data_IF_691605127376
#
_entry.id   IF_691605127376
#
_cell.length_a   1.000
_cell.length_b   1.000
_cell.length_c   1.000
_cell.angle_alpha   90.00
_cell.angle_beta   90.00
_cell.angle_gamma   90.00
#
_symmetry.space_group_name_H-M   'P 1'
#
loop_
_entity.id
_entity.type
_entity.pdbx_description
1 polymer ?
#
# COMPACT_ATOMS: atom_id res chain seq x y z
N UNK A 1 37.14 21.11 -5.65
CA UNK A 1 37.49 20.03 -4.98
C UNK A 1 36.15 19.90 -3.52
N UNK A 2 35.43 19.51 -3.97
CA UNK A 2 33.96 19.47 -2.99
C UNK A 2 32.73 18.18 -3.43
N UNK A 3 32.69 18.07 -4.56
CA UNK A 3 31.75 17.31 -5.40
C UNK A 3 31.52 15.30 -5.58
N UNK A 4 32.46 15.12 -4.46
CA UNK A 4 32.86 13.49 -4.54
C UNK A 4 32.97 12.81 -3.42
N UNK A 5 32.19 13.10 -2.32
CA UNK A 5 31.79 12.62 -1.10
C UNK A 5 30.74 11.91 -0.80
N UNK A 6 29.45 12.24 -1.74
CA UNK A 6 28.35 11.52 -0.99
C UNK A 6 27.41 10.53 -2.33
N UNK A 7 28.56 9.71 -2.32
CA UNK A 7 27.82 8.34 -3.34
C UNK A 7 28.23 6.96 -2.83
N UNK A 8 28.39 6.86 -1.86
CA UNK A 8 28.33 5.70 -1.24
C UNK A 8 27.19 4.74 0.16
N UNK A 9 26.39 5.20 -0.66
CA UNK A 9 24.83 4.47 0.16
C UNK A 9 25.10 3.28 -0.49
N UNK A 10 25.50 2.38 0.56
CA UNK A 10 25.55 0.81 0.83
C UNK A 10 24.76 -0.15 -0.68
N UNK A 11 26.51 -1.36 -0.32
CA UNK A 11 26.07 -1.74 -1.36
C UNK A 11 25.09 -3.24 -0.93
N UNK A 12 24.04 -2.99 -0.98
CA UNK A 12 22.85 -4.29 -0.51
C UNK A 12 22.48 -4.67 -1.16
N UNK A 13 22.90 -5.98 -1.30
CA UNK A 13 22.36 -6.54 -2.45
C UNK A 13 21.22 -6.29 -2.98
N UNK A 14 21.13 -5.99 -4.16
CA UNK A 14 19.63 -5.74 -4.71
C UNK A 14 18.58 -7.15 -4.88
N UNK A 15 17.51 -6.77 -4.40
CA UNK A 15 17.17 -8.04 -4.75
C UNK A 15 16.58 -8.30 -5.97
N UNK A 16 16.27 -9.35 -6.53
CA UNK A 16 16.11 -9.56 -8.15
C UNK A 16 14.88 -8.63 -8.72
N UNK A 17 15.25 -7.79 -9.78
CA UNK A 17 13.68 -7.00 -9.90
C UNK A 17 12.51 -7.55 -10.05
N UNK A 18 12.42 -8.50 -10.20
CA UNK A 18 11.32 -9.95 -10.15
C UNK A 18 10.45 -9.28 -8.60
N UNK A 19 10.96 -9.51 -7.70
CA UNK A 19 10.62 -8.77 -6.53
C UNK A 19 10.02 -7.46 -6.30
N UNK A 20 10.62 -6.42 -6.94
CA UNK A 20 9.91 -5.02 -6.89
C UNK A 20 8.89 -5.02 -7.13
N UNK A 21 8.42 -5.96 -8.39
CA UNK A 21 6.81 -5.96 -8.73
C UNK A 21 5.19 -6.22 -8.00
N UNK A 22 5.94 -7.04 -6.78
CA UNK A 22 5.48 -7.31 -5.70
C UNK A 22 5.65 -6.79 -4.03
N UNK A 23 6.91 -6.53 -3.74
CA UNK A 23 7.03 -5.50 -2.70
C UNK A 23 6.80 -3.70 -3.12
N UNK A 24 6.41 -3.76 -4.33
CA UNK A 24 6.55 -2.18 -4.15
C UNK A 24 4.85 -2.14 -3.99
N UNK A 25 3.98 -2.74 -4.34
CA UNK A 25 2.45 -2.30 -4.50
C UNK A 25 2.15 -2.30 -2.74
N UNK A 26 2.84 -3.70 -1.59
CA UNK A 26 2.26 -4.28 -1.10
C UNK A 26 3.26 -2.91 -0.08
N UNK A 27 4.23 -2.41 0.03
CA UNK A 27 4.74 -1.60 0.61
C UNK A 27 3.77 -0.07 0.65
N UNK A 28 3.28 0.29 -0.64
CA UNK A 28 2.74 0.99 -0.86
C UNK A 28 1.29 1.32 0.21
N UNK A 29 0.44 -0.32 -0.56
CA UNK A 29 -0.37 -0.06 0.78
C UNK A 29 -0.91 -0.20 2.03
N UNK A 30 0.54 -0.66 2.64
CA UNK A 30 0.39 -0.57 3.66
C UNK A 30 0.71 0.87 4.30
N UNK A 31 1.80 1.98 3.61
CA UNK A 31 1.55 3.10 3.41
C UNK A 31 0.71 4.11 3.68
N UNK A 32 -0.08 3.93 2.91
CA UNK A 32 -1.25 4.67 2.42
C UNK A 32 -2.04 4.34 3.69
N UNK A 33 -3.08 3.35 3.57
CA UNK A 33 -3.58 2.93 4.91
C UNK A 33 -3.01 3.34 6.46
N UNK A 34 -1.61 2.97 6.47
CA UNK A 34 -0.93 3.11 7.80
C UNK A 34 -1.12 4.95 8.08
N UNK A 35 -0.79 5.82 7.17
CA UNK A 35 -1.06 7.02 7.05
C UNK A 35 -2.18 7.63 7.67
N UNK A 36 -3.60 7.12 6.80
CA UNK A 36 -5.11 7.90 6.84
C UNK A 36 -5.49 6.96 8.25
N UNK A 37 -4.51 5.97 8.48
CA UNK A 37 -5.67 5.35 9.87
C UNK A 37 -4.63 6.40 11.15
N UNK A 38 -3.21 6.59 10.86
CA UNK A 38 -3.08 7.86 11.61
C UNK A 38 -3.77 8.63 11.96
N UNK A 39 -3.89 9.76 10.67
CA UNK A 39 -4.50 10.92 10.78
C UNK A 39 -5.77 11.29 11.67
N UNK A 40 -6.57 9.96 11.25
CA UNK A 40 -7.56 9.59 11.54
C UNK A 40 -7.73 9.27 12.96
N UNK A 41 -6.93 7.78 13.86
CA UNK A 41 -6.73 8.08 14.57
C UNK A 41 -6.39 9.10 15.96
N UNK A 42 -5.90 9.87 15.35
CA UNK A 42 -4.92 11.54 15.92
C UNK A 42 -6.11 12.28 15.34
N UNK A 43 -7.06 12.53 14.51
CA UNK A 43 -8.47 14.21 14.94
C UNK A 43 -9.35 13.07 15.77
N UNK A 44 -9.49 11.88 16.04
CA UNK A 44 -10.58 11.33 16.53
C UNK A 44 -10.40 11.50 18.08
N UNK A 45 -8.64 11.06 18.66
CA UNK A 45 -8.83 10.23 19.79
C UNK A 45 -7.62 11.65 20.52
N UNK A 46 -6.95 12.39 19.95
CA UNK A 46 -5.92 13.32 19.76
C UNK A 46 -4.59 12.51 20.24
N UNK A 47 -3.85 12.91 20.73
CA UNK A 47 -2.40 12.07 21.07
C UNK A 47 -2.23 11.94 22.33
N UNK A 48 -2.10 10.59 23.13
CA UNK A 48 -1.75 10.43 24.54
C UNK A 48 -0.92 9.06 24.83
N UNK A 49 -0.69 8.62 26.18
CA UNK A 49 -0.01 7.76 26.28
C UNK A 49 -0.39 6.33 26.03
N UNK A 50 0.23 5.95 25.39
CA UNK A 50 -0.57 4.31 24.24
C UNK A 50 -0.87 4.48 23.00
N UNK A 51 -0.77 6.07 22.56
CA UNK A 51 -1.73 6.18 21.46
C UNK A 51 -1.33 5.19 19.84
N UNK A 52 0.47 5.28 20.12
CA UNK A 52 1.18 4.68 18.94
C UNK A 52 1.26 3.16 18.96
N UNK A 53 0.62 1.77 20.36
CA UNK A 53 0.36 0.85 20.48
C UNK A 53 -0.67 0.40 19.88
N UNK A 54 -1.98 1.35 20.43
CA UNK A 54 -3.44 1.26 19.98
C UNK A 54 -3.41 1.41 18.53
N UNK A 55 -2.57 2.33 17.92
CA UNK A 55 -2.66 2.73 16.35
C UNK A 55 -2.18 1.41 15.65
N UNK A 56 -0.97 0.88 15.75
CA UNK A 56 -0.42 -0.22 15.27
C UNK A 56 -1.01 -1.41 15.42
N UNK A 57 -1.82 -1.72 16.54
CA UNK A 57 -2.19 -2.81 17.03
C UNK A 57 -4.09 -2.71 16.41
N UNK A 58 -4.57 -1.48 15.84
CA UNK A 58 -5.81 -1.43 15.23
C UNK A 58 -5.79 -1.62 14.09
N UNK A 59 -4.57 -1.05 13.03
CA UNK A 59 -4.34 -0.75 11.80
C UNK A 59 -3.89 -2.28 11.06
N UNK A 60 -3.45 -2.74 11.90
CA UNK A 60 -2.37 -4.02 11.69
C UNK A 60 -3.67 -5.05 11.35
N UNK A 61 -4.46 -5.36 12.46
CA UNK A 61 -5.73 -5.97 12.39
C UNK A 61 -6.73 -5.91 11.07
N UNK A 62 -7.11 -4.45 11.25
CA UNK A 62 -7.67 -3.90 10.03
C UNK A 62 -7.18 -4.30 8.51
N UNK A 63 -5.61 -3.93 8.32
CA UNK A 63 -5.15 -3.81 6.68
C UNK A 63 -4.97 -5.60 6.64
N UNK A 64 -4.44 -6.50 7.51
CA UNK A 64 -4.51 -7.85 7.69
C UNK A 64 -6.15 -8.25 7.04
N UNK A 65 -7.15 -7.55 7.26
CA UNK A 65 -8.51 -8.35 6.77
C UNK A 65 -8.74 -7.56 5.63
N UNK A 66 -8.04 -6.59 5.47
CA UNK A 66 -8.77 -5.64 4.24
C UNK A 66 -8.40 -6.30 2.86
N UNK A 67 -6.74 -6.66 2.80
CA UNK A 67 -6.00 -7.30 2.47
C UNK A 67 -6.74 -8.85 1.26
N UNK A 68 -6.74 -9.86 2.00
CA UNK A 68 -7.30 -10.86 1.82
C UNK A 68 -9.07 -10.44 1.09
N UNK A 69 -9.83 -9.44 1.53
CA UNK A 69 -11.08 -9.18 1.58
C UNK A 69 -11.06 -8.61 -0.03
N UNK A 70 -10.10 -7.94 -0.38
CA UNK A 70 -10.18 -7.03 -1.81
C UNK A 70 -9.54 -8.30 -2.18
N UNK A 71 -8.88 -8.70 -2.39
CA UNK A 71 -8.67 -10.35 -3.40
C UNK A 71 -9.45 -10.86 -3.88
N UNK A 72 -10.04 -11.18 -2.60
CA UNK A 72 -11.37 -12.07 -3.07
C UNK A 72 -12.25 -11.37 -3.89
N UNK A 73 -12.55 -10.11 -3.64
CA UNK A 73 -13.53 -9.59 -3.67
C UNK A 73 -13.25 -8.78 -5.28
N UNK A 74 -11.94 -8.96 -6.06
CA UNK A 74 -11.55 -8.70 -6.86
C UNK A 74 -11.98 -9.10 -8.23
N UNK A 75 -12.90 -10.32 -8.09
CA UNK A 75 -13.19 -10.91 -9.47
C UNK A 75 -14.71 -10.81 -9.35
N UNK A 76 -15.64 -10.26 -8.06
CA UNK A 76 -17.10 -9.87 -7.94
C UNK A 76 -16.99 -8.66 -8.68
N UNK A 77 -16.05 -7.67 -8.25
CA UNK A 77 -15.93 -6.13 -8.24
C UNK A 77 -15.74 -6.27 -9.67
N UNK A 78 -14.89 -6.68 -10.47
CA UNK A 78 -14.71 -6.74 -12.20
C UNK A 78 -16.00 -7.46 -12.45
N UNK A 79 -17.07 -7.91 -12.22
CA UNK A 79 -17.87 -8.66 -13.04
C UNK A 79 -19.37 -7.94 -13.08
N UNK A 80 -18.98 -6.56 -11.70
CA UNK A 80 -20.16 -5.91 -11.18
C UNK A 80 -19.84 -4.46 -12.06
N UNK A 81 -18.28 -3.89 -11.87
CA UNK A 81 -18.47 -2.90 -13.00
C UNK A 81 -18.40 -2.99 -14.43
N UNK A 82 -18.49 -4.30 -15.13
CA UNK A 82 -18.09 -4.46 -16.17
C UNK A 82 -20.23 -4.73 -16.54
N UNK A 83 -20.80 -4.76 -16.22
CA UNK A 83 -22.43 -4.23 -15.68
C UNK A 83 -22.44 -2.90 -16.84
N UNK A 84 -22.17 -1.66 -15.64
CA UNK A 84 -21.64 -0.22 -15.93
C UNK A 84 -21.20 0.19 -16.69
N UNK A 85 -19.72 -0.24 -16.98
CA UNK A 85 -18.74 0.30 -18.30
C UNK A 85 -18.24 -1.28 -19.21
N UNK A 86 -18.50 -0.66 -20.53
CA UNK A 86 -18.20 -1.19 -21.54
C UNK A 86 -16.51 -1.64 -21.43
N UNK A 87 -15.80 -2.46 -21.16
CA UNK A 87 -14.15 -2.60 -21.01
C UNK A 87 -14.02 -2.61 -22.52
N UNK A 88 -14.48 -3.23 -23.42
CA UNK A 88 -14.15 -3.78 -24.96
C UNK A 88 -13.41 -2.76 -25.96
N UNK A 89 -13.47 -1.35 -25.69
CA UNK A 89 -12.55 -0.47 -25.94
C UNK A 89 -11.56 -0.38 -25.86
N UNK A 90 -10.66 -0.69 -24.76
CA UNK A 90 -9.55 -0.80 -24.27
C UNK A 90 -8.14 -1.87 -24.80
N UNK A 91 -8.74 -2.87 -25.77
CA UNK A 91 -8.12 -3.52 -26.61
C UNK A 91 -7.83 -3.10 -28.05
N UNK A 92 -7.84 -2.07 -28.66
CA UNK A 92 -7.65 -1.52 -29.71
C UNK A 92 -6.37 -0.75 -30.12
N UNK A 93 -5.43 -0.83 -29.22
CA UNK A 93 -4.15 -0.15 -29.48
C UNK A 93 -2.94 -1.68 -29.24
N UNK A 94 -3.03 -2.67 -30.26
CA UNK A 94 -2.18 -3.58 -30.84
C UNK A 94 -1.01 -2.18 -31.59
#
# INVERSE_FOLDING_TARGET
>A
MYQEKMRKIRNIPKLSAKWANIFVPFILSCLMSGIISLINLLRNIGWYDGFIDLWLKNWMISWSMAFPIVLLLLPWVRRFVGIFVDISHLKSSK
#
